data_IF_189688011041
#
_entry.id   IF_189688011041
#
_cell.length_a   1.000
_cell.length_b   1.000
_cell.length_c   1.000
_cell.angle_alpha   90.00
_cell.angle_beta   90.00
_cell.angle_gamma   90.00
#
_symmetry.space_group_name_H-M   'P 1'
#
loop_
_entity.id
_entity.type
_entity.pdbx_description
1 polymer ?
#
# COMPACT_ATOMS: atom_id res chain seq x y z
N UNK A 1 33.30 -69.56 3.06
CA UNK A 1 32.18 -68.61 2.93
C UNK A 1 31.16 -70.06 3.11
N UNK A 2 29.45 -69.79 3.58
CA UNK A 2 28.89 -68.58 3.79
C UNK A 2 28.39 -68.60 5.22
N UNK A 3 27.52 -67.70 5.51
CA UNK A 3 26.05 -67.57 6.20
C UNK A 3 26.93 -67.35 7.87
N UNK A 4 26.74 -65.95 8.16
CA UNK A 4 26.54 -65.76 9.65
C UNK A 4 25.01 -65.47 10.00
N UNK A 5 23.46 -65.71 10.86
CA UNK A 5 22.74 -65.90 10.96
C UNK A 5 22.31 -64.55 11.25
N UNK A 6 20.97 -63.68 11.47
CA UNK A 6 20.28 -62.95 12.27
C UNK A 6 20.21 -63.13 14.29
N UNK A 7 19.80 -62.19 14.76
CA UNK A 7 18.92 -61.76 15.45
C UNK A 7 20.33 -61.28 16.70
N UNK A 8 19.29 -59.63 16.51
CA UNK A 8 18.43 -59.16 17.60
C UNK A 8 18.87 -59.02 19.24
N UNK A 9 19.08 -58.01 19.72
CA UNK A 9 17.86 -57.57 20.36
C UNK A 9 18.69 -56.14 21.18
N UNK A 10 17.57 -55.16 21.37
CA UNK A 10 18.23 -53.56 21.41
C UNK A 10 18.24 -53.56 23.30
N UNK A 11 19.00 -52.74 23.94
CA UNK A 11 18.58 -52.08 24.71
C UNK A 11 19.81 -50.56 24.90
N UNK A 12 19.47 -49.68 25.90
CA UNK A 12 19.94 -48.61 25.81
C UNK A 12 20.62 -47.25 25.08
N UNK A 13 20.36 -46.38 25.62
CA UNK A 13 19.88 -45.99 25.85
C UNK A 13 19.26 -44.46 25.99
N UNK A 14 18.34 -43.76 26.86
CA UNK A 14 17.75 -42.05 26.46
C UNK A 14 18.76 -41.19 26.82
N UNK A 15 18.96 -40.25 25.79
CA UNK A 15 19.68 -39.40 25.72
C UNK A 15 18.66 -37.90 25.29
N UNK A 16 18.48 -37.43 26.77
CA UNK A 16 17.83 -35.92 27.00
C UNK A 16 17.95 -35.19 25.62
N UNK A 17 16.10 -34.90 25.44
CA UNK A 17 16.21 -34.42 24.35
C UNK A 17 16.62 -32.70 24.77
N UNK A 18 17.45 -32.39 24.47
CA UNK A 18 17.85 -30.94 24.51
C UNK A 18 16.35 -30.36 24.04
N UNK A 19 15.93 -29.13 24.47
CA UNK A 19 15.17 -28.19 23.88
C UNK A 19 15.75 -27.74 22.57
N UNK A 20 15.54 -27.78 21.48
CA UNK A 20 16.07 -27.43 20.65
C UNK A 20 15.39 -26.28 20.60
N UNK A 21 16.32 -25.29 21.38
CA UNK A 21 16.31 -23.51 21.52
C UNK A 21 16.09 -23.29 19.32
N UNK A 22 14.89 -23.48 18.89
CA UNK A 22 14.90 -23.17 17.60
C UNK A 22 15.07 -21.13 17.87
N UNK A 23 16.21 -21.37 17.71
CA UNK A 23 16.85 -20.36 17.91
C UNK A 23 15.62 -18.92 17.28
N UNK A 24 15.41 -18.80 17.96
CA UNK A 24 14.33 -17.78 17.64
C UNK A 24 14.26 -16.35 16.40
N UNK A 25 13.55 -17.65 15.37
CA UNK A 25 13.22 -16.11 14.69
C UNK A 25 12.65 -15.59 15.36
N UNK A 26 13.10 -14.04 15.65
CA UNK A 26 12.57 -13.11 15.62
C UNK A 26 12.19 -13.01 13.62
N UNK A 27 11.06 -13.44 13.58
CA UNK A 27 9.70 -13.35 12.57
C UNK A 27 9.99 -11.56 13.18
N UNK A 28 10.75 -10.78 11.99
CA UNK A 28 10.35 -10.07 11.60
C UNK A 28 8.86 -9.26 12.02
N UNK A 29 8.45 -8.37 13.81
CA UNK A 29 7.54 -8.42 13.93
C UNK A 29 6.64 -8.12 12.47
N UNK A 30 5.42 -8.49 12.13
CA UNK A 30 4.60 -8.30 11.43
C UNK A 30 3.93 -6.57 12.03
N UNK A 31 4.60 -5.95 11.09
CA UNK A 31 4.73 -4.55 11.54
C UNK A 31 2.84 -4.35 11.27
N UNK A 32 2.34 -4.28 11.98
CA UNK A 32 1.43 -4.93 12.56
C UNK A 32 0.52 -3.16 11.63
N UNK A 33 -0.27 -3.05 10.07
CA UNK A 33 -0.53 -2.11 9.61
C UNK A 33 -1.18 -0.87 10.33
N UNK A 34 -0.93 -0.02 10.66
CA UNK A 34 -1.77 0.69 11.37
C UNK A 34 -2.41 1.24 10.99
N UNK A 35 -4.36 0.96 11.43
CA UNK A 35 -5.23 1.12 11.19
C UNK A 35 -5.21 3.29 10.41
N UNK A 36 -4.13 3.82 10.61
CA UNK A 36 -4.48 5.24 10.18
C UNK A 36 -3.82 4.65 8.57
N UNK A 37 -2.55 3.72 8.59
CA UNK A 37 -1.84 3.60 7.43
C UNK A 37 -2.83 2.86 6.13
N UNK A 38 -3.55 1.97 6.90
CA UNK A 38 -4.49 1.00 6.38
C UNK A 38 -5.68 1.77 5.62
N UNK A 39 -6.44 2.77 6.23
CA UNK A 39 -7.22 4.02 5.90
C UNK A 39 -6.52 4.94 4.93
N UNK A 40 -5.72 5.10 5.18
CA UNK A 40 -4.51 6.13 3.73
C UNK A 40 -4.31 5.21 2.84
N UNK A 41 -4.03 3.91 2.78
CA UNK A 41 -3.80 3.08 1.27
C UNK A 41 -5.16 2.95 0.89
N UNK A 42 -6.13 2.64 1.68
CA UNK A 42 -7.11 2.61 0.94
C UNK A 42 -7.98 3.74 0.30
N UNK A 43 -7.63 4.96 0.74
CA UNK A 43 -8.16 6.14 0.26
C UNK A 43 -7.26 6.47 -1.15
N UNK A 44 -5.89 5.82 -1.13
CA UNK A 44 -5.04 5.88 -2.29
C UNK A 44 -5.72 4.98 -3.62
N UNK A 45 -5.83 4.05 -2.92
CA UNK A 45 -6.42 2.70 -4.13
C UNK A 45 -7.44 3.50 -4.64
N UNK A 46 -9.11 3.67 -3.74
CA UNK A 46 -9.97 4.02 -4.06
C UNK A 46 -10.25 5.74 -4.73
N UNK A 47 -9.36 6.78 -4.91
CA UNK A 47 -8.93 7.36 -5.55
C UNK A 47 -8.17 6.43 -7.21
N UNK A 48 -7.22 6.23 -6.99
CA UNK A 48 -6.65 5.28 -8.29
C UNK A 48 -7.73 4.50 -9.58
N UNK A 49 -8.78 3.69 -8.59
CA UNK A 49 -10.43 3.33 -9.20
C UNK A 49 -10.67 4.48 -9.78
N UNK A 50 -11.16 6.09 -8.93
CA UNK A 50 -12.16 6.86 -9.68
C UNK A 50 -11.09 7.74 -10.88
N UNK A 51 -10.07 7.45 -10.53
CA UNK A 51 -9.02 8.15 -11.96
C UNK A 51 -8.89 7.30 -12.79
N UNK A 52 -8.95 6.23 -12.63
CA UNK A 52 -9.06 5.28 -13.65
C UNK A 52 -10.32 4.80 -14.59
N UNK A 53 -11.42 5.34 -13.67
CA UNK A 53 -12.67 5.15 -14.61
C UNK A 53 -13.13 6.38 -14.98
N UNK A 54 -12.52 7.73 -14.90
CA UNK A 54 -13.14 9.05 -15.68
C UNK A 54 -11.91 9.04 -16.78
N UNK A 55 -10.99 8.47 -16.36
CA UNK A 55 -9.88 8.31 -17.84
C UNK A 55 -10.35 7.40 -18.99
N UNK A 56 -11.38 6.15 -18.34
CA UNK A 56 -11.56 5.02 -19.53
C UNK A 56 -13.16 5.43 -19.86
N UNK A 57 -13.22 6.85 -19.60
CA UNK A 57 -14.62 7.84 -19.98
C UNK A 57 -14.20 7.99 -21.45
N UNK A 58 -15.52 8.05 -22.43
CA UNK A 58 -15.31 8.47 -23.75
C UNK A 58 -15.05 9.92 -23.91
N UNK A 59 -15.73 10.51 -23.31
CA UNK A 59 -15.57 12.24 -23.48
C UNK A 59 -14.99 12.68 -21.91
N UNK A 60 -15.01 13.78 -22.25
CA UNK A 60 -13.65 14.52 -20.81
C UNK A 60 -15.24 15.18 -20.32
N UNK A 61 -16.27 15.73 -20.84
CA UNK A 61 -17.65 15.75 -19.86
C UNK A 61 -17.38 14.75 -19.14
N UNK A 62 -18.04 13.44 -19.72
CA UNK A 62 -18.19 12.59 -18.70
C UNK A 62 -16.84 11.74 -17.35
N UNK A 63 -15.35 12.36 -17.83
CA UNK A 63 -14.43 11.57 -17.15
C UNK A 63 -14.66 12.92 -15.72
N UNK A 64 -15.31 14.44 -16.26
CA UNK A 64 -14.92 15.33 -15.46
C UNK A 64 -16.02 15.30 -14.23
N UNK A 65 -16.96 14.73 -14.95
CA UNK A 65 -18.25 14.16 -14.07
C UNK A 65 -18.56 13.37 -13.22
N UNK A 66 -17.62 12.17 -13.86
CA UNK A 66 -17.19 11.20 -12.56
C UNK A 66 -16.07 11.57 -11.54
N UNK A 67 -14.86 12.40 -12.02
CA UNK A 67 -14.23 12.96 -10.91
C UNK A 67 -14.69 14.02 -10.21
N UNK A 68 -16.02 14.65 -10.68
CA UNK A 68 -16.37 15.29 -9.15
C UNK A 68 -17.27 15.02 -8.50
N UNK A 69 -18.27 14.07 -9.14
CA UNK A 69 -19.35 13.40 -7.76
C UNK A 69 -18.97 12.14 -7.41
N UNK A 70 -17.44 11.80 -7.98
CA UNK A 70 -16.95 10.06 -7.19
C UNK A 70 -15.61 11.00 -5.99
N UNK A 71 -15.16 12.11 -6.22
CA UNK A 71 -13.87 12.70 -6.00
C UNK A 71 -14.59 13.42 -4.62
N UNK A 72 -15.43 14.15 -4.69
CA UNK A 72 -16.31 14.85 -3.50
C UNK A 72 -15.92 13.99 -1.99
N UNK A 73 -16.65 12.58 -2.22
CA UNK A 73 -16.52 11.87 -0.86
C UNK A 73 -15.14 11.71 -0.62
N UNK A 74 -14.38 11.16 -1.70
CA UNK A 74 -12.93 11.12 -1.33
C UNK A 74 -12.33 12.29 -0.36
N UNK A 75 -12.61 12.99 -1.30
CA UNK A 75 -11.86 14.50 -0.90
C UNK A 75 -12.53 14.82 1.07
N UNK A 76 -13.81 14.76 0.72
CA UNK A 76 -14.22 14.70 2.80
C UNK A 76 -13.53 13.51 3.34
N UNK A 77 -13.50 12.24 3.51
CA UNK A 77 -12.71 11.36 3.87
C UNK A 77 -11.59 11.59 4.00
N UNK A 78 -10.64 12.34 2.87
CA UNK A 78 -9.28 12.45 3.35
C UNK A 78 -9.14 13.95 4.53
N UNK A 79 -10.15 15.03 4.80
CA UNK A 79 -9.71 15.53 5.21
C UNK A 79 -10.06 15.31 6.99
N UNK A 80 -11.10 14.10 6.79
CA UNK A 80 -11.39 13.31 8.39
C UNK A 80 -10.06 12.45 8.45
N UNK A 81 -9.70 11.90 7.65
CA UNK A 81 -7.98 11.11 7.76
C UNK A 81 -6.86 11.99 8.45
N UNK A 82 -6.65 13.04 7.71
CA UNK A 82 -5.61 13.70 7.44
C UNK A 82 -5.04 14.03 9.44
N UNK A 83 -5.70 14.24 9.98
CA UNK A 83 -5.62 14.63 11.51
C UNK A 83 -4.81 13.77 12.28
N UNK A 84 -5.87 12.52 11.83
CA UNK A 84 -5.38 10.96 12.60
C UNK A 84 -3.83 10.27 12.13
N UNK A 85 -3.98 10.50 10.57
CA UNK A 85 -2.62 10.30 9.78
C UNK A 85 -1.71 10.55 10.41
N UNK A 86 -1.81 12.41 10.56
CA UNK A 86 -0.66 13.43 10.55
C UNK A 86 -0.02 12.92 12.34
N UNK A 87 -1.10 12.88 13.18
CA UNK A 87 -0.67 12.47 14.93
C UNK A 87 0.10 11.08 14.93
N UNK A 88 -0.40 10.21 14.10
CA UNK A 88 0.08 8.75 14.50
C UNK A 88 2.05 8.96 13.74
N UNK A 89 1.61 9.76 12.56
CA UNK A 89 3.42 9.94 11.91
C UNK A 89 3.99 11.04 12.70
N UNK A 90 3.52 11.91 13.61
CA UNK A 90 4.13 12.51 14.43
C UNK A 90 5.02 11.80 15.82
N UNK A 91 4.48 10.64 16.26
CA UNK A 91 4.99 9.72 17.13
C UNK A 91 5.96 8.72 16.61
N UNK A 92 6.13 8.96 15.37
CA UNK A 92 7.07 7.49 14.79
C UNK A 92 8.90 8.34 14.48
N UNK A 93 9.92 7.44 15.27
CA UNK A 93 10.72 7.40 14.90
C UNK A 93 11.57 7.81 13.52
N UNK A 94 12.19 8.22 13.09
CA UNK A 94 12.78 8.20 11.61
C UNK A 94 12.97 7.51 10.84
N UNK A 95 13.63 6.26 11.50
CA UNK A 95 13.45 4.77 10.66
C UNK A 95 11.61 4.24 10.62
N UNK A 96 11.11 4.39 11.37
CA UNK A 96 9.75 4.14 10.82
C UNK A 96 8.89 4.88 9.94
N UNK A 97 9.22 6.54 10.20
CA UNK A 97 8.84 7.41 8.88
C UNK A 97 9.64 6.51 7.38
N UNK A 98 10.32 6.73 7.55
CA UNK A 98 11.27 5.70 6.42
C UNK A 98 10.38 4.56 5.80
N UNK A 99 10.33 3.79 6.83
CA UNK A 99 9.29 2.46 6.51
C UNK A 99 8.24 2.49 5.65
N UNK A 100 7.02 3.35 6.71
CA UNK A 100 6.04 3.88 6.34
C UNK A 100 6.24 4.52 4.41
N UNK A 101 7.24 5.32 4.72
CA UNK A 101 7.15 5.72 2.85
C UNK A 101 7.93 4.66 1.77
N UNK A 102 8.46 3.92 2.62
CA UNK A 102 9.37 2.94 1.24
C UNK A 102 7.93 2.12 1.24
N UNK A 103 6.76 1.84 2.32
CA UNK A 103 5.32 1.19 2.08
C UNK A 103 4.25 1.61 1.05
N UNK A 104 4.50 2.52 1.16
CA UNK A 104 3.61 3.45 0.45
C UNK A 104 3.91 4.65 -0.84
N UNK A 105 5.16 4.14 -1.51
CA UNK A 105 5.71 4.32 -2.90
C UNK A 105 5.61 3.49 -3.51
N UNK A 106 5.93 1.78 -2.85
CA UNK A 106 5.70 0.58 -3.77
C UNK A 106 4.21 0.37 -3.25
N UNK A 107 2.85 0.97 -2.90
CA UNK A 107 1.35 0.70 -3.27
C UNK A 107 1.12 0.94 -4.17
N UNK A 108 0.19 -0.01 -5.12
CA UNK A 108 -0.67 -0.19 -6.29
C UNK A 108 -1.15 1.52 -6.68
N UNK A 109 -1.18 2.44 -6.06
CA UNK A 109 -1.67 3.44 -6.35
C UNK A 109 -0.84 5.03 -6.58
N UNK A 110 0.52 4.67 -5.74
CA UNK A 110 1.84 5.45 -5.94
C UNK A 110 2.28 4.67 -7.69
N UNK A 111 2.28 3.47 -7.96
CA UNK A 111 2.89 3.26 -8.94
C UNK A 111 2.15 3.61 -10.41
N UNK A 112 0.69 3.35 -9.74
CA UNK A 112 -0.11 3.89 -10.91
C UNK A 112 0.04 5.67 -11.45
N UNK A 113 -0.27 6.41 -10.61
CA UNK A 113 -0.09 7.79 -10.41
C UNK A 113 1.68 8.01 -10.64
N UNK A 114 2.57 7.36 -10.70
CA UNK A 114 3.80 7.63 -10.82
C UNK A 114 3.68 7.37 -12.76
N UNK A 115 3.04 5.83 -13.09
CA UNK A 115 2.85 5.99 -14.68
C UNK A 115 1.77 7.11 -15.41
N UNK A 116 0.91 7.42 -14.67
CA UNK A 116 0.05 8.68 -15.32
C UNK A 116 0.98 9.74 -15.71
N UNK A 117 1.96 10.32 -15.03
CA UNK A 117 2.75 11.44 -15.09
C UNK A 117 3.83 10.99 -16.65
N UNK A 118 3.89 9.97 -16.67
CA UNK A 118 5.00 9.23 -18.11
C UNK A 118 3.73 9.07 -19.19
N UNK A 119 2.23 8.74 -19.30
CA UNK A 119 1.29 8.34 -20.11
C UNK A 119 1.02 9.34 -21.83
N UNK A 120 1.71 9.44 -22.55
CA UNK A 120 1.33 10.23 -23.25
C UNK A 120 0.32 11.15 -23.88
N UNK A 121 -0.23 9.56 -23.50
CA UNK A 121 -1.94 9.63 -24.46
C UNK A 121 -2.51 10.51 -23.01
N UNK A 122 -2.54 10.47 -22.45
CA UNK A 122 -3.29 10.90 -20.96
C UNK A 122 -2.76 12.49 -21.09
N UNK A 123 -1.36 12.63 -21.02
CA UNK A 123 -0.64 13.76 -21.16
C UNK A 123 -1.33 14.78 -22.22
N UNK A 124 -1.28 14.47 -23.34
CA UNK A 124 -2.18 15.28 -24.17
C UNK A 124 -3.67 15.49 -24.02
N UNK A 125 -4.41 14.98 -23.41
CA UNK A 125 -5.47 14.61 -23.43
C UNK A 125 -6.11 15.78 -22.41
N UNK A 126 -5.03 16.08 -21.35
CA UNK A 126 -4.92 16.56 -20.05
C UNK A 126 -4.23 18.48 -20.57
N UNK A 127 -3.35 18.29 -21.36
CA UNK A 127 -2.74 19.47 -22.09
C UNK A 127 -4.14 20.13 -22.76
N UNK A 128 -4.98 19.35 -23.47
CA UNK A 128 -5.81 19.29 -24.68
C UNK A 128 -7.43 20.22 -23.78
N UNK A 129 -7.40 19.66 -22.24
CA UNK A 129 -8.25 20.00 -21.28
C UNK A 129 -8.14 20.54 -20.25
N UNK A 130 -7.92 21.37 -19.87
CA UNK A 130 -7.43 22.22 -18.69
C UNK A 130 -8.78 22.23 -17.44
N UNK A 131 -9.77 22.07 -17.69
CA UNK A 131 -10.64 21.46 -16.40
C UNK A 131 -10.92 19.80 -16.09
N UNK A 132 -10.06 19.09 -16.91
CA UNK A 132 -10.05 17.72 -16.66
C UNK A 132 -8.62 18.12 -16.03
N UNK A 133 -8.01 18.24 -16.28
CA UNK A 133 -6.31 18.44 -15.43
C UNK A 133 -6.71 19.30 -14.40
N UNK A 134 -7.63 20.11 -14.05
CA UNK A 134 -7.96 20.70 -12.72
C UNK A 134 -8.51 19.78 -11.78
N UNK A 135 -9.62 18.71 -12.47
CA UNK A 135 -10.32 17.54 -11.40
C UNK A 135 -9.44 16.72 -11.28
N UNK A 136 -8.74 16.47 -12.03
CA UNK A 136 -7.18 15.24 -11.68
C UNK A 136 -6.37 15.60 -10.84
N UNK A 137 -6.03 16.70 -10.87
CA UNK A 137 -4.80 17.56 -10.23
C UNK A 137 -5.64 17.95 -8.16
N UNK A 138 -6.83 18.46 -8.73
CA UNK A 138 -7.86 18.74 -7.32
C UNK A 138 -8.01 16.94 -6.62
N UNK A 139 -8.37 16.13 -7.07
CA UNK A 139 -8.65 14.68 -6.67
C UNK A 139 -6.61 14.36 -6.01
N UNK A 140 -5.84 14.35 -7.27
CA UNK A 140 -4.52 14.09 -6.35
C UNK A 140 -3.61 14.83 -4.96
N UNK A 141 -3.97 16.44 -4.94
CA UNK A 141 -3.63 17.18 -4.17
C UNK A 141 -4.22 16.77 -2.76
N UNK A 142 -5.76 16.19 -2.78
CA UNK A 142 -6.13 15.57 -1.47
C UNK A 142 -5.54 14.55 -0.92
N UNK A 143 -4.79 13.33 -1.90
CA UNK A 143 -3.43 12.81 -1.19
C UNK A 143 -2.47 13.08 -0.73
N UNK A 144 -2.06 14.12 -1.10
CA UNK A 144 -1.20 15.16 -0.60
C UNK A 144 -1.46 15.61 0.84
N UNK A 145 -1.21 14.79 2.03
CA UNK A 145 -1.37 15.12 3.25
C UNK A 145 -0.07 15.61 3.99
N UNK A 146 0.68 16.22 2.88
CA UNK A 146 1.62 17.71 3.45
C UNK A 146 0.94 18.49 4.01
N UNK A 147 0.75 18.71 5.80
CA UNK A 147 0.67 19.76 6.36
C UNK A 147 1.31 20.98 5.86
N UNK A 148 0.80 21.48 5.38
CA UNK A 148 1.74 23.26 5.18
C UNK A 148 1.40 23.76 6.48
#
# INVERSE_FOLDING_TARGET
MPHLPLFALALLAAAPNAPSIVGSATTFAAYQQNPAETQFNRLGSDMMAVVQRALSAPTDAEAIAILEKEGAPLRERAQQLRPTYAQWMAGRSPRETAGVRARLQNSSFATYFGTLETDPQLNNRLRGNSKLNQAVKSLLNTLDMRAK
#
